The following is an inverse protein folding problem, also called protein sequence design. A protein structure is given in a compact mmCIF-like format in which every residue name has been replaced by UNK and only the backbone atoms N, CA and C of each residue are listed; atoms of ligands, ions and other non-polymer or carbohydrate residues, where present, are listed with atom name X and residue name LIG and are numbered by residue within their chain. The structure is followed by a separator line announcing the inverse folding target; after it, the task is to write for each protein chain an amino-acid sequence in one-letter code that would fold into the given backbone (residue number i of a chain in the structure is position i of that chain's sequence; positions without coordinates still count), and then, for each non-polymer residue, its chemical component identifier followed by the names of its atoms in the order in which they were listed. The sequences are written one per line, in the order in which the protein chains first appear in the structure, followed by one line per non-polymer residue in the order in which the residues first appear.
data_IF_159187763894
#
_entry.id   IF_159187763894
#
_cell.length_a   1.000
_cell.length_b   1.000
_cell.length_c   1.000
_cell.angle_alpha   90.00
_cell.angle_beta   90.00
_cell.angle_gamma   90.00
#
_symmetry.space_group_name_H-M   'P 1'
#
loop_
_entity.id
_entity.type
_entity.pdbx_description
1 polymer ?
#
# COMPACT_ATOMS: atom_id res chain seq x y z
N UNK A 1 0.45 -9.78 27.90
CA UNK A 1 0.02 -8.73 27.36
C UNK A 1 -0.68 -9.10 25.85
N UNK A 2 -1.57 -8.84 25.44
CA UNK A 2 -2.68 -9.01 24.20
C UNK A 2 -1.96 -8.42 23.11
N UNK A 3 -1.60 -9.44 22.19
CA UNK A 3 -1.01 -8.84 20.69
C UNK A 3 -2.23 -8.52 19.72
N UNK A 4 -2.01 -7.53 18.99
CA UNK A 4 -3.43 -7.15 17.99
C UNK A 4 -2.84 -8.32 16.94
N UNK A 5 -4.46 -8.87 16.54
CA UNK A 5 -4.21 -9.31 15.05
C UNK A 5 -4.38 -8.73 14.12
N UNK A 6 -3.58 -8.55 13.24
CA UNK A 6 -3.15 -7.47 11.97
C UNK A 6 -3.13 -8.63 11.14
N UNK A 7 -3.92 -8.16 10.02
CA UNK A 7 -4.17 -9.29 8.95
C UNK A 7 -3.91 -7.91 7.45
N UNK A 8 -3.06 -8.59 6.46
CA UNK A 8 -2.92 -7.86 5.29
C UNK A 8 -2.70 -8.61 4.08
N UNK A 9 -4.29 -8.28 3.28
CA UNK A 9 -4.09 -8.85 2.25
C UNK A 9 -4.23 -7.23 1.02
N UNK A 10 -4.52 -8.07 -0.13
CA UNK A 10 -4.57 -7.65 -1.81
C UNK A 10 -5.92 -6.83 -0.90
N UNK A 11 -6.56 -5.33 -1.63
CA UNK A 11 -7.81 -5.20 -2.11
C UNK A 11 -9.02 -6.03 -2.67
N UNK A 12 -10.25 -5.93 -1.98
CA UNK A 12 -11.26 -6.45 -2.36
C UNK A 12 -12.16 -5.76 -2.92
N UNK A 13 -13.25 -5.69 -3.57
CA UNK A 13 -14.48 -5.21 -3.83
C UNK A 13 -15.31 -4.73 -2.35
N UNK A 14 -15.05 -5.83 -1.55
CA UNK A 14 -15.81 -5.68 -0.55
C UNK A 14 -15.44 -4.33 0.57
N UNK A 15 -14.29 -3.88 0.29
CA UNK A 15 -13.32 -3.50 1.13
C UNK A 15 -13.48 -1.85 1.16
N UNK A 16 -13.73 -1.50 0.22
CA UNK A 16 -14.19 -0.30 -0.37
C UNK A 16 -14.97 0.96 0.36
N UNK A 17 -16.15 0.08 0.58
CA UNK A 17 -16.72 1.08 1.63
C UNK A 17 -16.53 1.37 2.74
N UNK A 18 -15.60 0.43 3.57
CA UNK A 18 -15.52 0.32 4.52
C UNK A 18 -14.28 1.60 4.70
N UNK A 19 -13.51 1.66 3.53
CA UNK A 19 -12.13 2.09 3.74
C UNK A 19 -12.94 3.59 3.38
N UNK A 20 -13.40 4.48 2.21
CA UNK A 20 -14.33 5.42 2.06
C UNK A 20 -14.79 5.81 3.54
N UNK A 21 -15.37 5.31 4.04
CA UNK A 21 -16.20 5.62 5.31
C UNK A 21 -15.12 6.11 6.58
N UNK A 22 -13.77 5.33 6.61
CA UNK A 22 -12.90 5.57 7.60
C UNK A 22 -12.26 6.90 7.00
N UNK A 23 -12.26 7.39 5.93
CA UNK A 23 -11.34 8.40 5.61
C UNK A 23 -12.17 9.95 5.65
N UNK A 24 -13.51 9.60 5.03
CA UNK A 24 -14.75 10.46 5.45
C UNK A 24 -14.74 11.15 6.92
N UNK A 25 -15.11 10.25 7.56
CA UNK A 25 -14.74 10.17 9.26
C UNK A 25 -13.52 11.48 9.49
N UNK A 26 -12.94 11.11 8.67
CA UNK A 26 -11.36 12.20 9.58
C UNK A 26 -11.37 13.24 8.70
N UNK A 27 -12.51 13.47 7.58
CA UNK A 27 -12.11 14.59 6.94
C UNK A 27 -11.26 14.53 5.49
N UNK A 28 -10.83 13.41 5.03
CA UNK A 28 -9.74 13.18 4.53
C UNK A 28 -10.58 12.95 2.90
N UNK A 29 -9.97 13.75 1.80
CA UNK A 29 -10.93 13.80 0.38
C UNK A 29 -9.98 12.36 -0.24
N UNK A 30 -10.56 11.11 0.09
CA UNK A 30 -10.19 10.06 -0.67
C UNK A 30 -11.75 8.95 -0.77
N UNK A 31 -12.17 9.39 -1.49
CA UNK A 31 -13.19 8.87 -2.39
C UNK A 31 -13.30 7.24 -2.30
N UNK A 32 -14.60 6.88 -2.31
CA UNK A 32 -14.86 5.35 -3.47
C UNK A 32 -14.83 4.97 -4.33
N UNK A 33 -14.89 5.93 -5.33
CA UNK A 33 -14.25 6.09 -6.78
C UNK A 33 -12.25 5.70 -6.95
N UNK A 34 -11.76 6.39 -6.12
CA UNK A 34 -10.30 6.00 -5.90
C UNK A 34 -9.80 4.62 -5.88
N UNK A 35 -10.54 4.14 -5.22
CA UNK A 35 -10.08 2.34 -4.87
C UNK A 35 -10.89 1.58 -5.71
N UNK A 36 -11.98 2.02 -6.37
CA UNK A 36 -12.61 1.05 -7.08
C UNK A 36 -11.93 1.31 -8.58
N UNK A 37 -10.68 2.46 -8.89
CA UNK A 37 -9.56 2.41 -10.04
C UNK A 37 -8.55 2.02 -9.46
N UNK A 38 -8.36 1.46 -8.22
CA UNK A 38 -7.38 0.51 -7.92
C UNK A 38 -7.41 -0.36 -8.15
N UNK A 39 -8.82 -1.01 -7.71
CA UNK A 39 -9.16 -2.41 -8.20
C UNK A 39 -9.06 -2.69 -9.34
N UNK A 40 -9.40 -1.66 -10.75
CA UNK A 40 -9.41 -2.21 -11.71
C UNK A 40 -7.75 -2.18 -12.35
N UNK A 41 -6.89 -1.47 -12.02
CA UNK A 41 -5.84 -1.23 -12.14
C UNK A 41 -4.95 -2.85 -11.64
N UNK A 42 -5.50 -2.96 -9.94
CA UNK A 42 -4.75 -4.07 -9.67
C UNK A 42 -5.02 -5.37 -10.67
N UNK A 43 -6.47 -5.61 -11.14
CA UNK A 43 -7.12 -6.62 -12.21
C UNK A 43 -6.21 -6.48 -13.54
N UNK A 44 -5.10 -5.49 -13.90
CA UNK A 44 -4.90 -4.99 -15.10
C UNK A 44 -3.19 -5.33 -14.76
N UNK A 45 -2.86 -5.66 -13.27
CA UNK A 45 -1.58 -6.02 -13.05
C UNK A 45 -0.64 -5.05 -13.17
N UNK A 46 -1.39 -3.62 -12.86
CA UNK A 46 -0.53 -2.38 -12.84
C UNK A 46 -0.38 -1.95 -11.33
N UNK A 47 -0.89 -1.72 -10.60
CA UNK A 47 -0.53 -1.65 -9.14
C UNK A 47 -1.59 -3.06 -8.13
N UNK A 48 -0.68 -2.93 -7.32
CA UNK A 48 -0.66 -4.09 -5.92
C UNK A 48 -1.54 -2.84 -5.18
N UNK A 49 -2.45 -3.17 -4.07
CA UNK A 49 -2.98 -2.51 -3.12
C UNK A 49 -3.38 -3.86 -2.08
N UNK A 50 -2.18 -3.26 -0.85
CA UNK A 50 -2.53 -4.00 0.28
C UNK A 50 -2.85 -3.03 1.36
N UNK A 51 -3.98 -3.90 2.36
CA UNK A 51 -5.24 -3.57 2.79
C UNK A 51 -4.54 -4.45 4.54
N UNK A 52 -4.52 -3.09 5.33
CA UNK A 52 -4.62 -3.74 6.97
C UNK A 52 -5.62 -3.65 7.56
N UNK A 53 -5.74 -4.84 8.33
CA UNK A 53 -6.85 -4.85 9.17
C UNK A 53 -6.70 -5.28 10.67
N UNK A 54 -6.81 -4.45 11.88
CA UNK A 54 -6.39 -5.14 12.83
C UNK A 54 -7.78 -5.46 13.47
N UNK A 55 -7.93 -6.83 13.64
CA UNK A 55 -9.08 -6.94 14.89
C UNK A 55 -10.06 -7.04 13.60
N UNK A 56 -10.07 -7.39 12.41
CA UNK A 56 -10.68 -6.89 11.68
C UNK A 56 -11.64 -5.33 10.71
N UNK A 57 -11.16 -4.86 11.59
CA UNK A 57 -11.07 -3.16 11.15
C UNK A 57 -9.94 -2.56 10.50
N UNK A 58 -10.45 -2.12 9.63
CA UNK A 58 -9.53 -1.42 8.57
C UNK A 58 -8.39 -0.22 9.55
N UNK A 59 -7.47 -0.43 8.95
CA UNK A 59 -5.97 0.28 10.01
C UNK A 59 -5.61 1.07 8.93
N UNK A 60 -5.25 0.82 7.69
CA UNK A 60 -4.37 1.27 6.28
C UNK A 60 -3.79 0.76 5.26
N UNK A 61 -3.66 1.34 4.28
CA UNK A 61 -3.38 0.38 3.25
C UNK A 61 -1.92 1.13 2.38
N UNK A 62 -1.34 0.37 1.43
CA UNK A 62 -0.17 1.09 0.75
C UNK A 62 -0.28 0.48 -0.53
N UNK A 63 0.35 0.94 -1.72
CA UNK A 63 0.29 0.61 -2.97
C UNK A 63 1.14 0.71 -3.65
N UNK A 64 1.91 -0.72 -4.27
CA UNK A 64 2.40 -0.53 -5.20
C UNK A 64 2.27 -0.59 -6.63
N UNK A 65 2.96 0.97 -7.45
CA UNK A 65 2.81 0.71 -8.63
C UNK A 65 3.60 0.04 -9.74
N UNK A 66 3.37 -1.17 -10.05
CA UNK A 66 4.82 -1.97 -10.58
C UNK A 66 5.22 -1.00 -12.64
N UNK A 67 4.38 -0.49 -12.77
CA UNK A 67 4.93 0.89 -13.66
C UNK A 67 4.53 2.45 -12.92
N UNK A 68 6.02 2.52 -13.04
CA UNK A 68 5.73 4.11 -11.98
C UNK A 68 5.50 5.08 -12.66
N UNK A 69 4.79 6.15 -11.77
CA UNK A 69 4.71 7.36 -12.64
C UNK A 69 5.61 8.38 -13.11
N UNK A 70 6.55 8.47 -12.24
CA UNK A 70 7.86 9.11 -12.35
C UNK A 70 8.68 8.50 -13.39
N UNK A 71 9.01 9.01 -14.56
CA UNK A 71 9.56 8.55 -15.69
C UNK A 71 11.33 7.88 -15.53
N UNK A 72 12.03 8.52 -14.46
CA UNK A 72 13.09 8.27 -14.40
C UNK A 72 12.70 6.20 -14.15
N UNK A 73 11.79 6.12 -12.87
CA UNK A 73 11.78 4.86 -12.41
C UNK A 73 11.04 4.09 -13.65
N UNK A 74 10.14 4.52 -14.51
CA UNK A 74 9.23 4.11 -15.77
C UNK A 74 10.38 3.30 -16.48
N UNK A 75 11.39 3.91 -17.04
CA UNK A 75 12.12 3.99 -18.21
C UNK A 75 13.29 2.47 -17.40
N UNK A 76 13.28 2.93 -16.16
CA UNK A 76 14.14 1.15 -15.62
C UNK A 76 13.66 0.34 -15.06
N UNK A 77 12.16 0.53 -15.36
CA UNK A 77 11.47 -0.89 -14.42
C UNK A 77 11.17 -0.41 -13.03
N UNK A 78 11.52 0.11 -12.24
CA UNK A 78 11.53 0.18 -11.15
C UNK A 78 10.08 0.60 -10.41
N UNK A 79 9.15 -0.27 -9.70
CA UNK A 79 8.47 0.10 -8.98
C UNK A 79 8.47 1.01 -8.29
N UNK A 80 7.15 1.61 -7.43
CA UNK A 80 6.98 2.82 -6.69
C UNK A 80 5.68 2.26 -6.01
N UNK A 81 6.57 2.59 -4.51
CA UNK A 81 5.32 2.51 -3.45
C UNK A 81 5.27 3.95 -3.57
N UNK A 82 3.34 3.85 -3.79
CA UNK A 82 2.93 5.06 -3.81
C UNK A 82 1.33 5.52 -2.86
N UNK A 83 1.14 6.06 -2.16
CA UNK A 83 -0.37 6.44 -1.41
C UNK A 83 -0.30 5.33 -0.13
N UNK A 84 0.44 5.47 0.71
CA UNK A 84 0.66 5.18 1.76
C UNK A 84 0.00 5.62 3.06
N UNK A 85 -0.89 5.46 3.76
CA UNK A 85 -1.70 5.74 4.85
C UNK A 85 -1.94 4.59 5.60
N UNK A 86 -1.84 5.05 7.27
CA UNK A 86 -2.53 4.10 8.60
C UNK A 86 -2.98 5.33 8.83
N UNK A 87 -4.23 5.22 9.44
CA UNK A 87 -5.60 5.32 10.35
C UNK A 87 -4.84 6.28 11.62
N UNK A 88 -4.76 7.28 11.95
CA UNK A 88 -4.20 7.75 12.91
C UNK A 88 -4.40 6.85 14.40
N UNK A 89 -5.66 6.32 14.70
CA UNK A 89 -5.88 5.71 15.39
C UNK A 89 -5.40 4.66 15.79
N UNK A 90 -4.82 3.74 14.83
CA UNK A 90 -3.61 2.69 14.74
C UNK A 90 -2.45 2.89 14.68
N UNK A 91 -2.06 4.18 14.59
CA UNK A 91 -0.55 4.40 14.64
C UNK A 91 0.42 4.15 15.92
N UNK A 92 1.72 3.57 15.55
CA UNK A 92 2.47 3.38 16.65
C UNK A 92 1.74 1.64 17.06
N UNK A 93 1.10 1.33 16.14
CA UNK A 93 1.18 -0.50 16.44
C UNK A 93 1.83 -1.45 15.33
N UNK A 94 3.19 -0.86 14.75
CA UNK A 94 3.66 -1.37 13.51
C UNK A 94 3.08 -1.89 12.38
N UNK A 95 1.72 -1.28 11.93
CA UNK A 95 1.19 -1.56 11.37
C UNK A 95 1.61 -0.91 9.39
N UNK A 96 2.21 0.14 9.49
CA UNK A 96 3.10 0.97 8.66
C UNK A 96 4.23 -0.19 7.94
N UNK A 97 4.87 -0.48 9.13
CA UNK A 97 5.98 -1.11 9.15
C UNK A 97 5.74 -2.66 8.44
N UNK A 98 4.51 -2.90 9.05
CA UNK A 98 4.28 -4.44 8.37
C UNK A 98 3.85 -4.34 6.87
N UNK A 99 3.47 -3.23 6.49
CA UNK A 99 2.62 -2.61 5.18
C UNK A 99 4.19 -2.64 4.39
N UNK A 100 4.92 -1.78 4.95
CA UNK A 100 6.36 -1.14 4.19
C UNK A 100 7.05 -3.02 3.89
N UNK A 101 7.27 -3.67 5.27
CA UNK A 101 7.81 -5.05 5.24
C UNK A 101 6.97 -6.13 3.71
N UNK A 102 5.68 -6.23 3.93
CA UNK A 102 5.29 -6.73 2.70
C UNK A 102 4.89 -6.37 1.40
N UNK A 103 5.51 -4.82 1.06
CA UNK A 103 5.68 -3.92 0.10
C UNK A 103 7.03 -4.64 -0.26
N UNK A 104 8.08 -4.82 0.68
CA UNK A 104 9.06 -5.02 0.01
C UNK A 104 9.67 -6.23 -0.48
N UNK A 105 9.07 -7.14 0.20
CA UNK A 105 8.80 -8.75 0.29
C UNK A 105 8.70 -8.93 -1.04
N UNK A 106 7.30 -8.42 -1.89
CA UNK A 106 6.80 -8.89 -3.20
C UNK A 106 7.44 -7.68 -4.16
N UNK A 107 8.01 -6.65 -3.64
CA UNK A 107 8.89 -6.04 -4.63
C UNK A 107 10.30 -6.30 -5.23
N UNK A 108 10.62 -7.19 -3.94
CA UNK A 108 12.04 -7.82 -3.60
C UNK A 108 12.14 -9.19 -4.91
N UNK A 109 11.32 -9.65 -5.15
CA UNK A 109 10.97 -10.68 -5.69
C UNK A 109 10.93 -10.48 -7.52
N UNK A 110 10.58 -9.47 -7.48
CA UNK A 110 10.75 -8.64 -9.41
C UNK A 110 11.87 -8.00 -9.32
N UNK A 111 12.66 -7.04 -8.58
CA UNK A 111 12.94 -5.68 -8.73
C UNK A 111 14.28 -5.45 -7.39
N UNK A 112 15.43 -5.32 -7.48
CA UNK A 112 16.31 -4.56 -6.68
C UNK A 112 16.11 -3.79 -6.08
N UNK A 113 15.44 -2.72 -6.80
CA UNK A 113 15.36 -1.36 -6.25
C UNK A 113 13.94 -1.37 -6.12
N UNK A 114 13.11 -0.49 -5.58
CA UNK A 114 11.81 0.31 -5.71
C UNK A 114 12.04 1.52 -5.42
N UNK A 115 10.81 2.26 -5.96
CA UNK A 115 10.52 3.76 -6.07
C UNK A 115 9.72 3.93 -5.26
N UNK A 116 10.13 4.80 -3.71
CA UNK A 116 9.36 5.50 -2.88
C UNK A 116 8.72 6.85 -2.73
N UNK A 117 7.84 7.50 -3.16
CA UNK A 117 7.36 8.56 -4.04
C UNK A 117 8.25 10.08 -4.16
N UNK A 118 8.28 10.49 -4.69
CA UNK A 118 9.34 11.95 -4.64
C UNK A 118 10.79 11.60 -5.00
N UNK A 119 10.59 10.46 -5.59
CA UNK A 119 12.24 10.07 -6.77
C UNK A 119 12.96 9.83 -5.53
N UNK A 120 12.90 8.59 -4.17
CA UNK A 120 13.37 8.01 -2.94
C UNK A 120 13.68 6.98 -3.79
N UNK A 121 14.87 6.44 -3.61
CA UNK A 121 15.12 4.59 -3.81
C UNK A 121 15.35 4.17 -2.71
N UNK A 122 14.91 2.57 -2.66
CA UNK A 122 15.40 1.80 -1.86
C UNK A 122 15.90 0.14 -2.69
N UNK A 123 17.59 0.04 -2.17
CA UNK A 123 18.00 -1.30 -2.57
C UNK A 123 18.06 -1.99 -1.72
N UNK A 124 17.09 -3.45 -2.25
CA UNK A 124 16.95 -4.44 -2.13
C UNK A 124 18.20 -5.95 -1.93
N UNK A 125 18.88 -5.13 -2.96
CA UNK A 125 20.02 -6.05 -3.65
C UNK A 125 20.82 -6.70 -2.47
N UNK A 126 21.46 -6.14 -2.13
CA UNK A 126 23.02 -6.21 -1.24
C UNK A 126 22.29 -6.59 0.33
N UNK A 127 21.71 -5.61 0.64
CA UNK A 127 21.39 -5.40 1.85
C UNK A 127 20.60 -7.03 2.26
N UNK A 128 19.57 -7.72 1.62
CA UNK A 128 19.16 -8.64 2.07
C UNK A 128 19.39 -9.83 2.37
#
# INVERSE_FOLDING_TARGET
MKTCNVDIRLLDSNDIPEIAQAFRELGWNKPASQYAHYLVEQALELRDVYVAFVEGTFAGYLTICWKAGYEPFREKNIPEIVDFNVLPQFRRMGIGSQLMDKAESEIAMVSRIAGIGMGVTADYGAAQ
#
